data_IF_962227220954
#
_entry.id   IF_962227220954
#
_cell.length_a   1.000
_cell.length_b   1.000
_cell.length_c   1.000
_cell.angle_alpha   90.00
_cell.angle_beta   90.00
_cell.angle_gamma   90.00
#
_symmetry.space_group_name_H-M   'P 1'
#
loop_
_entity.id
_entity.type
_entity.pdbx_description
1 polymer ?
#
# COMPACT_ATOMS: atom_id res chain seq x y z
N UNK A 1 -4.30 22.52 -12.19
CA UNK A 1 -3.00 21.54 -12.84
C UNK A 1 -2.12 21.02 -11.04
N UNK A 2 -1.86 21.85 -10.47
CA UNK A 2 -1.24 21.90 -8.94
C UNK A 2 -1.76 20.75 -8.16
N UNK A 3 -3.32 20.95 -8.52
CA UNK A 3 -3.89 19.85 -7.28
C UNK A 3 -3.72 18.22 -7.34
N UNK A 4 -3.67 18.11 -8.71
CA UNK A 4 -3.56 16.57 -9.12
C UNK A 4 -1.87 15.98 -8.86
N UNK A 5 -1.40 16.69 -9.19
CA UNK A 5 0.27 16.52 -8.27
C UNK A 5 0.14 16.67 -6.80
N UNK A 6 0.03 17.32 -6.46
CA UNK A 6 -0.17 16.84 -4.69
C UNK A 6 -1.32 15.94 -4.13
N UNK A 7 -1.93 15.88 -5.15
CA UNK A 7 -2.86 14.83 -4.71
C UNK A 7 -2.22 13.37 -5.06
N UNK A 8 -1.68 13.45 -6.26
CA UNK A 8 -0.64 12.14 -6.18
C UNK A 8 0.52 11.65 -5.17
N UNK A 9 1.19 13.00 -5.16
CA UNK A 9 2.20 13.02 -3.69
C UNK A 9 1.78 12.50 -2.64
N UNK A 10 0.87 13.09 -1.84
CA UNK A 10 -0.34 12.27 -1.04
C UNK A 10 -0.08 11.18 -0.76
N UNK A 11 -0.65 10.63 -1.84
CA UNK A 11 -0.85 8.97 -2.12
C UNK A 11 0.37 8.08 -1.85
N UNK A 12 0.97 8.91 -2.62
CA UNK A 12 2.64 8.00 -2.55
C UNK A 12 3.33 8.38 -1.31
N UNK A 13 2.74 9.02 -0.13
CA UNK A 13 3.23 9.50 1.20
C UNK A 13 2.58 8.24 1.54
N UNK A 14 1.18 7.98 1.32
CA UNK A 14 0.66 7.03 2.26
C UNK A 14 0.88 5.08 1.98
N UNK A 15 1.22 5.14 0.54
CA UNK A 15 1.51 3.96 0.17
C UNK A 15 3.05 3.95 0.89
N UNK A 16 4.60 4.87 0.48
CA UNK A 16 5.70 4.72 1.27
C UNK A 16 5.47 4.60 2.80
N UNK A 17 4.36 5.07 3.66
CA UNK A 17 3.88 4.90 5.27
C UNK A 17 3.81 3.58 5.67
N UNK A 18 2.93 2.66 4.65
CA UNK A 18 2.38 1.65 4.79
C UNK A 18 3.48 0.33 4.17
N UNK A 19 5.11 0.65 3.61
CA UNK A 19 6.24 0.29 3.76
C UNK A 19 6.90 0.56 4.69
N UNK A 20 6.72 1.69 5.66
CA UNK A 20 8.21 1.57 6.70
C UNK A 20 7.85 0.42 7.63
N UNK A 21 9.13 -0.13 8.33
CA UNK A 21 8.96 -1.09 9.01
C UNK A 21 8.03 -1.13 10.38
N UNK A 22 8.56 0.68 11.08
CA UNK A 22 7.85 1.37 12.16
C UNK A 22 5.87 1.07 12.20
N UNK A 23 5.96 1.44 11.16
CA UNK A 23 4.16 1.31 10.83
C UNK A 23 4.16 -0.18 10.52
N UNK A 24 4.50 -1.36 9.86
CA UNK A 24 3.90 -2.17 9.67
C UNK A 24 4.35 -3.09 11.06
N UNK A 25 4.68 -3.03 12.03
CA UNK A 25 4.70 -3.55 13.43
C UNK A 25 3.89 -2.58 14.33
N UNK A 26 3.28 -1.56 13.48
CA UNK A 26 2.46 -0.63 15.23
C UNK A 26 1.03 -0.75 14.53
N UNK A 27 0.13 -1.95 15.25
CA UNK A 27 -1.32 -2.27 14.63
C UNK A 27 -1.96 -0.76 15.07
N UNK A 28 -1.57 -0.03 15.58
CA UNK A 28 -2.18 1.09 15.88
C UNK A 28 -1.94 2.56 14.52
N UNK A 29 -0.96 2.01 13.92
CA UNK A 29 -0.90 3.07 12.66
C UNK A 29 -1.44 2.02 11.66
N UNK A 30 -0.89 1.05 11.57
CA UNK A 30 -2.03 0.25 10.19
C UNK A 30 -3.61 0.48 10.56
N UNK A 31 -3.96 0.49 11.69
CA UNK A 31 -5.85 0.74 11.93
C UNK A 31 -5.67 2.72 11.28
N UNK A 32 -4.99 3.08 11.27
CA UNK A 32 -5.05 4.43 10.65
C UNK A 32 -5.51 4.67 9.55
N UNK A 33 -4.15 3.69 8.79
CA UNK A 33 -4.32 3.73 7.08
C UNK A 33 -5.11 2.85 6.53
N UNK A 34 -5.54 1.52 7.37
CA UNK A 34 -6.49 0.90 6.28
C UNK A 34 -7.80 0.88 6.47
N UNK A 35 -8.06 0.98 5.66
CA UNK A 35 -9.98 0.92 5.25
C UNK A 35 -10.50 -0.66 6.11
N UNK A 36 -11.75 -0.50 6.96
CA UNK A 36 -11.90 -1.90 7.13
C UNK A 36 -12.09 -2.76 6.23
N UNK A 37 -12.64 -2.51 5.04
CA UNK A 37 -12.82 -3.57 4.18
C UNK A 37 -11.66 -3.90 3.35
N UNK A 38 -10.58 -3.62 3.85
CA UNK A 38 -9.43 -3.36 2.58
C UNK A 38 -8.53 -5.33 3.36
N UNK A 39 -8.27 -5.73 1.74
CA UNK A 39 -7.30 -6.65 1.32
C UNK A 39 -6.51 -6.74 0.76
N UNK A 40 -5.50 -7.56 0.33
CA UNK A 40 -4.43 -7.59 -0.34
C UNK A 40 -4.11 -8.96 -0.85
N UNK A 41 -3.65 -9.17 -1.95
CA UNK A 41 -3.00 -10.67 -2.46
C UNK A 41 -1.32 -10.13 -2.27
N UNK A 42 -0.74 -11.01 -1.35
CA UNK A 42 0.76 -11.20 -1.09
C UNK A 42 1.17 -11.75 -2.20
N UNK A 43 2.64 -11.84 -2.51
CA UNK A 43 3.30 -12.51 -3.71
C UNK A 43 2.92 -14.27 -3.09
N UNK A 44 2.65 -14.95 -2.68
CA UNK A 44 2.28 -16.11 -1.93
C UNK A 44 1.05 -16.03 -2.96
N UNK A 45 0.18 -15.56 -3.38
CA UNK A 45 -1.00 -15.91 -3.45
C UNK A 45 -1.82 -15.96 -2.24
N UNK A 46 -1.43 -16.26 -1.08
CA UNK A 46 -2.56 -15.26 -0.13
C UNK A 46 -3.29 -14.13 -0.19
N UNK A 47 -4.50 -14.17 0.62
CA UNK A 47 -5.18 -13.10 0.86
C UNK A 47 -5.04 -12.48 2.34
N UNK A 48 -4.75 -11.10 2.44
CA UNK A 48 -4.62 -10.32 3.72
C UNK A 48 -5.79 -9.91 3.62
N UNK A 49 -5.94 -10.08 5.02
CA UNK A 49 -7.34 -8.68 5.47
C UNK A 49 -6.48 -8.05 6.48
N UNK A 50 -7.52 -6.52 6.70
CA UNK A 50 -6.56 -5.84 7.73
C UNK A 50 -6.73 -6.48 8.70
N UNK A 51 -7.44 -7.49 10.01
CA UNK A 51 -7.23 -7.73 10.97
C UNK A 51 -5.97 -8.99 11.09
N UNK A 52 -5.75 -9.14 9.99
CA UNK A 52 -4.32 -10.08 9.41
C UNK A 52 -3.25 -9.21 9.55
N UNK A 53 -3.29 -8.08 8.94
CA UNK A 53 -2.00 -7.64 9.00
C UNK A 53 -1.75 -6.78 10.45
N UNK A 54 -3.14 -6.67 11.51
CA UNK A 54 -3.11 -5.92 13.02
C UNK A 54 -2.67 -7.21 14.22
N UNK A 55 -3.49 -8.26 14.00
CA UNK A 55 -3.02 -9.45 14.25
C UNK A 55 -1.07 -9.82 14.53
N UNK A 56 -1.12 -11.37 14.94
CA UNK A 56 0.42 -12.02 15.09
C UNK A 56 0.63 -12.31 13.46
N UNK A 57 -0.14 -11.91 12.57
CA UNK A 57 0.07 -11.73 10.67
C UNK A 57 1.49 -10.76 10.80
N UNK A 58 2.64 -10.90 11.37
CA UNK A 58 3.59 -9.23 10.89
C UNK A 58 3.88 -9.65 9.61
N UNK A 59 3.57 -8.51 8.96
CA UNK A 59 4.34 -8.16 7.69
C UNK A 59 5.31 -8.14 7.75
N UNK A 60 6.06 -8.73 6.59
CA UNK A 60 7.44 -8.98 6.67
C UNK A 60 8.44 -7.67 6.65
N UNK A 61 9.25 -6.95 7.86
CA UNK A 61 9.80 -6.19 8.22
C UNK A 61 11.05 -6.25 7.30
N UNK A 62 11.09 -5.41 6.30
CA UNK A 62 12.25 -5.19 5.09
C UNK A 62 12.67 -3.68 4.72
N UNK A 63 13.19 -2.98 4.91
CA UNK A 63 13.93 -2.18 3.60
C UNK A 63 12.74 -1.95 2.17
N UNK A 64 12.52 -1.49 1.87
CA UNK A 64 11.15 -1.48 0.81
C UNK A 64 11.50 -0.07 -0.02
N UNK A 65 11.79 0.35 -1.19
CA UNK A 65 11.54 0.94 -1.95
C UNK A 65 10.88 1.01 -3.42
N UNK A 66 9.52 2.16 -3.14
CA UNK A 66 8.82 2.36 -3.96
C UNK A 66 9.30 3.16 -4.78
N UNK A 67 8.62 2.66 -5.82
CA UNK A 67 9.31 3.73 -7.49
C UNK A 67 8.06 3.81 -8.65
N UNK A 68 8.24 4.22 -10.24
CA UNK A 68 7.31 4.26 -11.21
C UNK A 68 5.75 4.11 -10.12
N UNK A 69 5.69 5.16 -9.36
CA UNK A 69 4.33 5.39 -9.16
C UNK A 69 2.81 6.46 -10.05
N UNK A 70 2.24 5.60 -10.41
CA UNK A 70 1.27 6.43 -11.05
C UNK A 70 -0.24 6.06 -10.25
N UNK A 71 -1.22 7.57 -10.72
CA UNK A 71 -2.50 7.28 -10.19
C UNK A 71 -3.61 6.85 -10.95
N UNK A 72 -4.47 6.45 -11.17
CA UNK A 72 -5.78 6.08 -11.97
C UNK A 72 -7.40 6.26 -11.31
N UNK A 73 -7.85 7.83 -10.88
CA UNK A 73 -8.91 8.01 -10.83
C UNK A 73 -10.18 7.05 -11.22
N UNK A 74 -10.73 6.15 -11.03
CA UNK A 74 -12.18 5.45 -11.51
C UNK A 74 -13.47 6.09 -10.96
N UNK A 75 -13.57 6.80 -9.46
CA UNK A 75 -14.91 7.91 -9.11
C UNK A 75 -14.34 8.99 -9.03
N UNK A 76 -15.10 9.63 -8.14
CA UNK A 76 -14.96 11.15 -7.12
C UNK A 76 -14.60 10.65 -6.41
N UNK A 77 -14.72 9.46 -5.55
CA UNK A 77 -13.76 8.89 -4.18
C UNK A 77 -13.09 7.75 -4.39
N UNK A 78 -12.85 7.13 -5.46
CA UNK A 78 -11.72 5.93 -5.97
C UNK A 78 -10.74 6.33 -6.91
N UNK A 79 -9.26 5.99 -6.22
CA UNK A 79 -8.38 6.04 -7.06
C UNK A 79 -7.48 4.56 -6.84
N UNK A 80 -7.00 4.21 -8.11
CA UNK A 80 -6.41 3.08 -8.58
C UNK A 80 -4.96 3.62 -8.59
N UNK A 81 -3.83 3.52 -7.18
CA UNK A 81 -2.37 3.80 -7.34
C UNK A 81 -1.56 2.05 -7.95
N UNK A 82 -0.94 2.78 -8.55
CA UNK A 82 0.04 1.65 -9.08
C UNK A 82 1.34 2.27 -8.93
N UNK A 83 2.28 1.02 -8.61
CA UNK A 83 3.74 1.27 -8.48
C UNK A 83 4.59 0.12 -8.47
N UNK A 84 5.67 0.06 -8.12
CA UNK A 84 6.76 -0.93 -8.34
C UNK A 84 7.92 -1.18 -6.68
N UNK A 85 7.75 -2.09 -6.27
CA UNK A 85 8.56 -2.20 -5.01
C UNK A 85 9.83 -2.90 -5.17
N UNK A 86 11.09 -2.29 -4.91
CA UNK A 86 12.35 -2.83 -4.72
C UNK A 86 11.98 -3.47 -3.18
N UNK A 87 13.18 -5.17 -3.08
CA UNK A 87 13.54 -5.21 -1.62
C UNK A 87 14.84 -6.26 -1.63
N UNK A 88 15.82 -6.01 -1.28
CA UNK A 88 17.12 -6.13 -1.45
C UNK A 88 17.31 -7.73 -1.61
N UNK A 89 16.25 -8.80 -1.27
CA UNK A 89 16.00 -9.65 -1.22
C UNK A 89 15.33 -10.62 -1.97
N UNK A 90 14.51 -10.22 -2.49
CA UNK A 90 13.63 -10.11 -3.49
C UNK A 90 13.71 -10.02 -5.08
N UNK A 91 14.20 -11.16 -5.75
CA UNK A 91 15.21 -10.53 -7.35
C UNK A 91 14.10 -10.56 -8.26
N UNK A 92 12.82 -10.45 -7.86
CA UNK A 92 11.56 -10.64 -8.59
C UNK A 92 11.17 -9.28 -8.39
N UNK A 93 10.93 -8.28 -9.66
CA UNK A 93 10.19 -7.54 -9.60
C UNK A 93 8.77 -7.17 -9.21
N UNK A 94 8.61 -6.58 -7.99
CA UNK A 94 7.58 -6.57 -7.55
C UNK A 94 6.17 -5.78 -8.40
N UNK A 95 6.07 -6.49 -9.73
CA UNK A 95 4.66 -6.03 -9.87
C UNK A 95 3.48 -6.38 -9.23
N UNK A 96 3.49 -5.52 -8.34
CA UNK A 96 2.17 -5.68 -7.61
C UNK A 96 0.77 -5.23 -8.51
N UNK A 97 0.57 -5.91 -9.66
CA UNK A 97 -0.57 -6.03 -10.14
C UNK A 97 -1.68 -6.75 -8.84
N UNK A 98 -1.75 -6.03 -7.62
CA UNK A 98 -3.23 -5.99 -7.13
C UNK A 98 -3.49 -4.83 -7.62
N UNK A 99 -4.76 -5.03 -7.75
CA UNK A 99 -5.41 -3.84 -7.63
C UNK A 99 -5.77 -3.03 -6.05
N UNK A 100 -4.08 -2.43 -5.52
CA UNK A 100 -4.03 -1.46 -4.49
C UNK A 100 -4.75 -0.57 -4.99
N UNK A 101 -6.58 -1.36 -4.49
CA UNK A 101 -7.35 -0.47 -3.48
C UNK A 101 -7.41 -0.13 -2.04
N UNK A 102 -6.25 0.35 -1.92
CA UNK A 102 -6.87 1.63 -0.63
C UNK A 102 -8.03 2.43 -1.37
N UNK A 103 -9.32 1.77 -0.82
CA UNK A 103 -10.35 2.21 -0.96
C UNK A 103 -10.41 3.58 -0.42
N UNK A 104 -9.44 4.99 -0.67
CA UNK A 104 -9.29 6.10 -0.04
C UNK A 104 -11.05 6.62 -0.07
N UNK A 105 -11.92 6.44 0.53
CA UNK A 105 -13.14 7.39 0.79
C UNK A 105 -12.41 8.87 1.15
N UNK A 106 -12.51 9.70 -0.32
CA UNK A 106 -12.71 11.50 0.49
C UNK A 106 -13.72 11.39 1.45
#
# INVERSE_FOLDING_TARGET
MEDQSSFKEHLCQLEKQLLEPEIRTSPAELEKLLADDFFEFGISGNIWYKKDCIGEGRLSVREMTLYDFDIHPLSADVVLTTYRVTAPEITNKITASGIHTPIWKV
#
